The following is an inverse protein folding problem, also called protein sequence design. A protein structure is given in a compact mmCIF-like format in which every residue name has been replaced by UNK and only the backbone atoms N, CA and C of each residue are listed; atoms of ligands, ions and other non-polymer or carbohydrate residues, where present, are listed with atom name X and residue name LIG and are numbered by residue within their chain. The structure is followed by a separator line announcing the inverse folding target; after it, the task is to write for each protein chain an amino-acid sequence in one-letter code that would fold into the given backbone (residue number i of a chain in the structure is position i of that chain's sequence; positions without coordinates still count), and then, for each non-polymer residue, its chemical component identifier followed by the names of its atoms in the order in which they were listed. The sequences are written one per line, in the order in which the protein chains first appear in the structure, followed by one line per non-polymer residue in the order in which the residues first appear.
data_IF_256867785989
#
_entry.id   IF_256867785989
#
_cell.length_a   1.000
_cell.length_b   1.000
_cell.length_c   1.000
_cell.angle_alpha   90.00
_cell.angle_beta   90.00
_cell.angle_gamma   90.00
#
_symmetry.space_group_name_H-M   'P 1'
#
loop_
_entity.id
_entity.type
_entity.pdbx_description
1 polymer ?
#
# COMPACT_ATOMS: atom_id res chain seq x y z
N UNK A 1 -17.21 -12.77 -19.32
CA UNK A 1 -18.18 -11.71 -18.92
C UNK A 1 -19.08 -11.48 -17.97
N UNK A 2 -18.91 -12.09 -16.45
CA UNK A 2 -19.82 -12.34 -15.73
C UNK A 2 -18.73 -11.96 -14.59
N UNK A 3 -17.32 -11.69 -14.12
CA UNK A 3 -16.57 -11.16 -13.30
C UNK A 3 -16.85 -9.55 -13.53
N UNK A 4 -16.95 -8.69 -14.68
CA UNK A 4 -16.97 -7.28 -14.51
C UNK A 4 -18.39 -6.77 -14.44
N UNK A 5 -19.32 -7.32 -13.86
CA UNK A 5 -20.62 -7.80 -13.28
C UNK A 5 -20.92 -7.10 -12.14
N UNK A 6 -19.44 -7.94 -11.14
CA UNK A 6 -19.66 -8.09 -10.05
C UNK A 6 -18.41 -6.72 -9.22
N UNK A 7 -17.78 -6.04 -10.18
CA UNK A 7 -17.14 -4.69 -9.75
C UNK A 7 -18.15 -3.78 -9.46
N UNK A 8 -19.17 -3.40 -10.64
CA UNK A 8 -20.25 -2.60 -10.90
C UNK A 8 -20.79 -2.41 -9.58
N UNK A 9 -21.55 -3.48 -9.07
CA UNK A 9 -22.61 -3.97 -7.36
C UNK A 9 -21.80 -3.22 -6.35
N UNK A 10 -20.50 -3.44 -6.24
CA UNK A 10 -20.17 -2.94 -4.67
C UNK A 10 -19.18 -1.49 -4.71
N UNK A 11 -19.63 -0.67 -5.82
CA UNK A 11 -19.28 0.67 -6.15
C UNK A 11 -20.80 1.45 -6.05
N UNK A 12 -21.62 0.56 -6.16
CA UNK A 12 -23.66 0.94 -6.43
C UNK A 12 -24.19 1.14 -4.67
N UNK A 13 -22.96 0.63 -3.47
CA UNK A 13 -23.28 0.94 -2.33
C UNK A 13 -22.88 2.21 -1.90
N UNK A 14 -21.65 2.97 -2.44
CA UNK A 14 -21.23 4.15 -1.82
C UNK A 14 -21.83 5.53 -2.17
N UNK A 15 -23.34 5.51 -2.85
CA UNK A 15 -24.32 6.70 -3.03
C UNK A 15 -24.59 6.96 -1.28
N UNK A 16 -23.95 7.05 -0.95
CA UNK A 16 -24.19 8.09 0.24
C UNK A 16 -24.54 9.52 -0.39
N UNK A 17 -25.95 9.96 -0.27
CA UNK A 17 -26.29 10.55 -1.12
C UNK A 17 -26.29 12.45 -0.14
N UNK A 18 -24.92 12.60 0.57
CA UNK A 18 -24.18 13.32 1.22
C UNK A 18 -23.68 14.36 0.65
N UNK A 19 -23.78 14.47 -1.35
CA UNK A 19 -23.21 16.11 -1.57
C UNK A 19 -23.78 16.21 -2.79
N UNK A 20 -24.86 16.94 -2.98
CA UNK A 20 -25.62 17.58 -3.63
C UNK A 20 -26.86 18.57 -3.27
N UNK A 21 -25.96 19.54 -2.18
CA UNK A 21 -27.04 20.92 -2.13
C UNK A 21 -25.77 21.42 -1.19
N UNK A 22 -25.40 22.88 -2.23
CA UNK A 22 -24.84 24.06 -2.01
C UNK A 22 -25.35 25.11 -1.34
N UNK A 23 -26.22 24.70 -0.08
CA UNK A 23 -27.11 25.35 0.93
C UNK A 23 -26.18 25.15 2.08
N UNK A 24 -25.84 26.59 2.67
CA UNK A 24 -25.42 26.70 3.60
C UNK A 24 -26.77 26.92 4.74
N UNK A 25 -26.20 26.69 6.09
CA UNK A 25 -27.82 27.18 6.54
C UNK A 25 -28.09 28.72 6.30
N UNK A 26 -28.89 29.06 7.10
CA UNK A 26 -29.34 30.30 6.79
C UNK A 26 -28.73 31.52 7.75
N UNK A 27 -27.88 31.10 9.22
CA UNK A 27 -27.51 31.78 9.89
C UNK A 27 -25.39 31.57 10.07
N UNK A 28 -25.24 30.80 8.56
CA UNK A 28 -24.12 30.72 7.66
C UNK A 28 -23.51 32.11 7.14
N UNK A 29 -22.18 33.17 7.28
CA UNK A 29 -22.12 34.34 6.67
C UNK A 29 -20.92 33.27 5.34
N UNK A 30 -21.10 34.00 3.92
CA UNK A 30 -19.85 33.35 3.46
C UNK A 30 -19.11 34.28 3.72
N UNK A 31 -17.42 34.23 4.09
CA UNK A 31 -16.28 35.40 4.10
C UNK A 31 -15.42 34.80 3.42
N UNK A 32 -14.97 36.27 2.71
CA UNK A 32 -13.55 35.80 1.88
C UNK A 32 -12.45 35.47 3.03
N UNK A 33 -11.35 34.52 2.49
CA UNK A 33 -10.14 34.07 3.27
C UNK A 33 -9.26 35.45 3.89
N UNK A 34 -9.16 36.50 2.86
CA UNK A 34 -8.74 37.29 3.13
C UNK A 34 -9.19 38.16 4.25
N UNK A 35 -10.19 38.17 5.15
CA UNK A 35 -11.25 39.14 5.53
C UNK A 35 -11.23 38.34 7.16
N UNK A 36 -10.25 36.89 7.06
CA UNK A 36 -10.59 36.13 8.72
C UNK A 36 -9.29 35.59 8.89
N UNK A 37 -8.22 35.71 7.77
CA UNK A 37 -6.51 35.47 7.84
C UNK A 37 -5.97 36.50 7.02
N UNK A 38 -4.55 36.10 8.01
CA UNK A 38 -3.31 36.80 7.44
C UNK A 38 -2.35 35.50 6.58
N UNK A 39 -1.86 36.48 5.15
CA UNK A 39 -0.87 35.44 4.79
C UNK A 39 0.80 36.20 4.57
N UNK A 40 1.18 35.36 5.16
CA UNK A 40 2.58 35.57 5.65
C UNK A 40 3.44 34.59 3.97
N UNK A 41 4.09 35.42 3.20
CA UNK A 41 4.61 34.68 2.19
C UNK A 41 6.12 34.65 2.99
N UNK A 42 6.57 33.25 2.19
CA UNK A 42 8.00 32.57 2.83
C UNK A 42 9.10 33.61 1.97
N UNK A 43 10.00 33.07 2.48
CA UNK A 43 11.93 34.11 1.86
C UNK A 43 11.76 33.26 0.92
N UNK A 44 12.46 33.61 -0.46
CA UNK A 44 12.92 33.14 -1.73
C UNK A 44 14.57 32.70 -1.41
N UNK A 45 14.86 31.42 -1.04
CA UNK A 45 16.49 31.12 -0.34
C UNK A 45 16.86 30.92 -1.84
N UNK A 46 17.97 31.50 -1.70
CA UNK A 46 19.13 31.27 -3.05
C UNK A 46 20.15 29.40 -2.55
N UNK A 47 20.12 28.92 -3.70
CA UNK A 47 21.13 27.53 -3.51
C UNK A 47 22.27 28.10 -2.62
N UNK A 48 23.05 29.11 -3.12
CA UNK A 48 23.95 29.42 -2.19
C UNK A 48 23.72 29.89 -0.87
N UNK A 49 22.66 29.90 -0.07
CA UNK A 49 22.33 30.06 1.33
C UNK A 49 21.88 28.83 1.93
N UNK A 50 22.10 27.55 0.94
CA UNK A 50 21.75 26.26 1.67
C UNK A 50 22.97 25.47 2.26
N UNK A 51 22.56 25.23 3.48
CA UNK A 51 24.24 24.44 4.34
C UNK A 51 22.76 23.07 4.63
N UNK A 52 24.31 22.05 5.29
CA UNK A 52 24.09 20.78 5.38
C UNK A 52 23.89 20.65 7.38
N UNK A 53 23.55 21.66 7.93
CA UNK A 53 23.52 21.71 9.00
C UNK A 53 23.14 23.84 9.55
N UNK A 54 21.82 23.37 10.66
CA UNK A 54 21.62 24.99 11.00
C UNK A 54 20.03 24.91 11.11
N UNK A 55 19.29 26.26 10.89
CA UNK A 55 17.98 26.35 10.99
C UNK A 55 17.31 25.28 9.93
N UNK A 56 16.17 24.37 10.07
CA UNK A 56 15.86 24.26 8.90
C UNK A 56 15.00 25.23 7.97
N UNK A 57 14.97 24.96 6.61
CA UNK A 57 14.13 25.40 5.59
C UNK A 57 12.95 24.69 5.49
N UNK A 58 11.54 25.02 6.12
CA UNK A 58 10.81 24.27 5.68
C UNK A 58 9.96 24.32 3.69
N UNK A 59 9.93 23.40 3.41
CA UNK A 59 10.17 22.66 1.64
C UNK A 59 8.44 22.09 1.88
N UNK A 60 7.65 22.41 0.38
CA UNK A 60 6.48 22.02 0.12
C UNK A 60 6.77 20.10 0.58
N UNK A 61 7.77 19.64 -0.08
CA UNK A 61 7.98 18.20 0.26
C UNK A 61 8.10 17.68 1.62
N UNK A 62 8.72 18.97 2.68
CA UNK A 62 8.20 18.34 4.25
C UNK A 62 7.16 18.62 4.59
N UNK A 63 6.35 19.21 3.99
CA UNK A 63 5.02 19.10 4.59
C UNK A 63 4.15 17.73 4.33
N UNK A 64 4.48 17.00 2.78
CA UNK A 64 3.90 15.97 2.22
C UNK A 64 4.22 14.70 2.13
N UNK A 65 5.64 14.76 3.20
CA UNK A 65 6.33 13.26 3.36
C UNK A 65 7.09 13.60 4.45
N UNK A 66 7.16 12.82 5.38
CA UNK A 66 7.46 12.99 6.98
C UNK A 66 8.74 12.64 7.19
N UNK A 67 9.45 12.44 6.27
CA UNK A 67 10.59 11.85 5.77
C UNK A 67 11.79 12.62 5.18
N UNK A 68 11.23 13.61 4.48
CA UNK A 68 11.59 14.40 3.59
C UNK A 68 12.83 15.13 3.86
N UNK A 69 14.20 15.29 3.38
CA UNK A 69 15.72 15.91 3.97
C UNK A 69 14.99 17.23 3.88
N UNK A 70 15.63 18.11 4.53
CA UNK A 70 15.74 19.44 5.11
C UNK A 70 16.78 20.04 4.33
N UNK A 71 16.94 21.52 3.94
CA UNK A 71 17.57 22.27 3.67
C UNK A 71 18.16 23.24 4.73
N UNK A 72 19.25 23.76 5.06
CA UNK A 72 18.78 24.32 6.40
C UNK A 72 19.66 25.87 6.28
N UNK A 73 19.81 26.82 6.69
CA UNK A 73 20.30 28.07 7.07
C UNK A 73 20.98 28.16 8.42
N UNK A 74 21.92 29.02 8.13
CA UNK A 74 22.87 29.47 9.57
C UNK A 74 22.81 30.38 9.94
N UNK A 75 22.82 31.21 9.02
CA UNK A 75 21.95 32.77 9.28
C UNK A 75 20.51 32.77 9.89
N UNK A 76 20.55 34.09 10.59
CA UNK A 76 19.17 34.49 11.24
C UNK A 76 18.55 35.14 9.84
N UNK A 77 17.25 34.99 10.19
CA UNK A 77 16.47 35.92 8.76
C UNK A 77 15.56 36.19 9.56
N UNK A 78 14.30 37.51 9.15
CA UNK A 78 13.79 38.07 9.13
C UNK A 78 12.44 37.59 10.70
N UNK A 79 11.80 37.63 11.32
CA UNK A 79 10.86 36.90 12.38
C UNK A 79 9.86 36.75 11.87
N UNK A 80 9.40 37.56 10.19
CA UNK A 80 8.24 37.32 9.85
C UNK A 80 8.38 35.73 9.05
N UNK A 81 9.78 35.43 8.92
CA UNK A 81 9.51 34.00 7.76
C UNK A 81 9.93 32.44 8.85
N UNK A 82 9.90 33.09 10.55
CA UNK A 82 10.02 32.03 11.48
C UNK A 82 8.60 31.05 11.44
N UNK A 83 8.30 30.35 11.53
CA UNK A 83 8.09 29.08 12.13
C UNK A 83 8.07 28.12 13.35
N UNK A 84 6.86 27.49 14.26
CA UNK A 84 7.03 27.10 14.75
C UNK A 84 5.89 25.99 14.75
N UNK A 85 5.84 24.61 15.63
CA UNK A 85 5.02 23.75 15.80
C UNK A 85 3.69 24.63 16.27
N UNK A 86 2.57 23.65 15.53
CA UNK A 86 1.33 24.74 15.46
C UNK A 86 0.88 25.64 14.72
N UNK A 87 1.68 26.44 13.97
CA UNK A 87 1.93 27.20 12.75
C UNK A 87 0.86 26.43 11.64
N UNK A 88 -0.38 27.09 11.12
CA UNK A 88 -1.02 26.38 10.16
C UNK A 88 -0.16 27.18 8.91
N UNK A 89 0.22 26.30 8.05
CA UNK A 89 0.92 26.13 6.41
C UNK A 89 0.16 26.49 5.40
N UNK A 90 -0.16 26.84 4.44
CA UNK A 90 -0.59 25.99 3.19
C UNK A 90 0.43 26.42 1.54
N UNK A 91 0.77 25.32 1.59
CA UNK A 91 1.49 24.95 0.14
C UNK A 91 0.35 25.50 -1.08
N UNK A 92 1.27 26.52 -1.69
CA UNK A 92 -0.02 26.98 -3.00
C UNK A 92 0.81 26.83 -4.20
N UNK A 93 1.91 26.25 -4.69
CA UNK A 93 2.65 25.73 -5.76
C UNK A 93 2.94 24.67 -5.66
N UNK A 94 2.78 23.96 -6.63
CA UNK A 94 3.93 22.66 -7.42
C UNK A 94 3.07 21.57 -8.47
N UNK A 95 3.21 20.94 -8.00
CA UNK A 95 2.33 19.66 -9.22
C UNK A 95 1.10 19.93 -8.66
N UNK A 96 -0.29 19.75 -9.72
CA UNK A 96 -1.72 19.49 -8.94
C UNK A 96 -1.50 18.66 -8.15
N UNK A 97 -2.78 18.07 -7.37
CA UNK A 97 -3.06 16.98 -6.47
C UNK A 97 -2.24 16.86 -5.03
N UNK A 98 -0.88 16.62 -5.83
CA UNK A 98 0.31 16.48 -4.85
C UNK A 98 0.64 17.46 -3.79
N UNK A 99 1.08 18.31 -4.36
CA UNK A 99 1.88 19.38 -3.65
C UNK A 99 1.09 20.35 -3.01
N UNK A 100 0.11 20.75 -3.26
CA UNK A 100 -0.67 21.79 -2.40
C UNK A 100 -2.06 21.23 -1.28
N UNK A 101 -1.60 22.24 -0.13
CA UNK A 101 -2.77 21.56 1.27
C UNK A 101 -2.20 22.57 2.00
N UNK A 102 -3.27 22.62 3.22
CA UNK A 102 -3.03 23.28 4.51
C UNK A 102 -2.72 22.34 5.67
N UNK A 103 -1.67 22.58 6.41
CA UNK A 103 -0.96 21.33 7.41
C UNK A 103 -0.76 22.50 8.27
N UNK A 104 -0.79 21.60 9.62
CA UNK A 104 -0.40 22.27 10.92
C UNK A 104 0.93 21.75 11.18
N UNK A 105 1.76 22.50 11.03
CA UNK A 105 3.09 22.40 11.02
C UNK A 105 3.62 21.89 12.54
N UNK A 106 4.56 20.53 12.61
CA UNK A 106 4.91 19.57 13.65
C UNK A 106 6.67 19.85 14.24
N UNK A 107 7.11 20.04 13.02
CA UNK A 107 8.80 20.13 13.04
C UNK A 107 9.50 21.24 14.04
N UNK A 108 8.61 22.00 14.78
CA UNK A 108 9.92 22.45 15.76
C UNK A 108 10.06 24.08 15.02
N UNK A 109 10.99 24.62 15.51
CA UNK A 109 11.26 25.85 14.94
C UNK A 109 11.92 25.57 13.61
N UNK A 110 11.61 26.41 12.52
CA UNK A 110 12.07 26.24 11.31
C UNK A 110 12.24 27.74 10.61
N UNK A 111 12.52 27.80 9.40
CA UNK A 111 12.19 29.23 8.44
C UNK A 111 11.33 28.58 7.05
N UNK A 112 10.19 29.52 6.92
CA UNK A 112 9.30 29.37 5.70
C UNK A 112 10.26 29.96 4.35
N UNK A 113 9.91 28.95 3.48
CA UNK A 113 10.36 29.32 2.03
C UNK A 113 9.27 29.34 1.16
N UNK A 114 10.02 30.13 0.30
CA UNK A 114 8.76 30.78 -0.44
C UNK A 114 8.00 29.43 -1.34
N UNK A 115 6.35 29.84 -1.65
CA UNK A 115 5.51 28.72 -1.91
C UNK A 115 4.75 28.38 -0.77
N UNK A 116 5.21 28.72 0.53
CA UNK A 116 4.19 27.96 1.56
C UNK A 116 3.39 29.44 1.99
N UNK A 117 2.51 29.90 2.76
CA UNK A 117 2.04 30.75 3.40
C UNK A 117 2.22 30.27 4.85
N UNK A 118 2.70 31.10 5.35
CA UNK A 118 2.39 30.84 7.11
C UNK A 118 0.92 31.88 6.97
N UNK A 119 0.34 31.19 7.39
CA UNK A 119 -1.55 31.86 8.06
C UNK A 119 -1.65 31.75 9.33
N UNK A 120 -2.23 33.33 9.56
CA UNK A 120 -2.75 33.72 11.20
C UNK A 120 -3.83 34.44 11.11
N UNK A 121 -4.67 33.29 11.58
CA UNK A 121 -5.85 33.52 11.77
C UNK A 121 -6.46 34.39 12.88
N UNK A 122 -7.30 35.44 12.45
CA UNK A 122 -8.36 35.63 13.71
C UNK A 122 -9.14 34.93 14.35
N UNK A 123 -8.77 34.65 15.61
CA UNK A 123 -9.14 33.48 16.21
C UNK A 123 -10.49 34.19 17.29
N UNK A 124 -10.82 35.85 17.07
CA UNK A 124 -12.09 35.99 17.33
C UNK A 124 -13.16 35.87 16.40
N UNK A 125 -12.95 35.33 14.99
CA UNK A 125 -13.75 35.19 13.96
C UNK A 125 -13.63 33.49 13.86
N UNK A 126 -12.52 32.79 13.92
CA UNK A 126 -12.46 31.59 13.32
C UNK A 126 -11.25 31.02 13.82
N UNK A 127 -11.88 29.74 14.45
CA UNK A 127 -11.16 28.52 14.88
C UNK A 127 -9.64 27.84 13.92
N UNK A 128 -8.70 27.58 14.45
CA UNK A 128 -7.58 27.19 13.58
C UNK A 128 -7.96 26.07 12.50
N UNK A 129 -8.24 25.10 13.52
CA UNK A 129 -8.55 23.92 12.97
C UNK A 129 -10.12 23.81 12.08
N UNK A 130 -10.79 24.45 12.09
CA UNK A 130 -12.20 24.47 11.71
C UNK A 130 -11.55 25.27 10.67
N UNK A 131 -10.59 26.30 10.13
CA UNK A 131 -10.08 26.87 8.76
C UNK A 131 -8.77 25.98 8.26
N UNK A 132 -8.75 24.77 8.86
CA UNK A 132 -8.01 23.84 8.20
C UNK A 132 -8.58 23.17 7.55
N UNK A 133 -9.51 22.73 8.19
CA UNK A 133 -10.79 21.54 7.38
C UNK A 133 -11.31 22.26 6.19
N UNK A 134 -11.66 23.68 6.54
CA UNK A 134 -12.30 24.41 5.54
C UNK A 134 -11.18 24.38 4.03
N UNK A 135 -10.18 24.85 4.13
CA UNK A 135 -9.12 24.93 3.42
C UNK A 135 -9.34 23.84 2.78
N UNK A 136 -9.04 22.47 3.66
CA UNK A 136 -9.00 21.01 2.91
C UNK A 136 -9.86 20.95 1.95
N UNK A 137 -10.98 20.73 2.61
CA UNK A 137 -12.50 20.75 1.82
C UNK A 137 -12.55 21.65 0.31
N UNK A 138 -11.75 22.54 0.07
CA UNK A 138 -11.73 23.62 -0.88
C UNK A 138 -10.68 23.06 -1.86
N UNK A 139 -9.81 22.27 -1.38
CA UNK A 139 -8.12 22.38 -1.94
C UNK A 139 -8.23 21.71 -3.89
N UNK A 140 -9.46 20.90 -3.78
CA UNK A 140 -9.67 20.63 -5.38
C UNK A 140 -10.45 22.16 -5.87
N UNK A 141 -11.54 22.91 -6.12
CA UNK A 141 -11.38 24.45 -6.07
C UNK A 141 -10.22 25.04 -6.40
N UNK A 142 -8.78 24.98 -5.54
CA UNK A 142 -7.18 26.04 -5.61
C UNK A 142 -7.44 25.51 -6.66
N UNK A 143 -6.88 24.22 -6.81
CA UNK A 143 -5.53 23.19 -7.76
C UNK A 143 -6.92 23.54 -9.22
N UNK A 144 -7.87 23.42 -9.09
CA UNK A 144 -8.63 23.84 -10.56
C UNK A 144 -8.42 25.71 -11.31
N UNK A 145 -8.38 26.48 -9.59
CA UNK A 145 -8.04 28.12 -10.22
C UNK A 145 -6.70 28.58 -10.42
N UNK A 146 -5.75 27.35 -10.24
CA UNK A 146 -4.21 28.00 -10.18
C UNK A 146 -3.57 28.10 -11.48
N UNK A 147 -2.85 28.83 -11.71
CA UNK A 147 -2.05 29.19 -13.18
C UNK A 147 -0.93 28.05 -13.60
N UNK A 148 -1.11 27.33 -14.44
CA UNK A 148 -0.15 26.98 -14.93
C UNK A 148 0.19 25.72 -15.98
N UNK A 149 1.06 25.23 -16.23
CA UNK A 149 1.18 23.85 -17.61
C UNK A 149 1.02 22.61 -16.28
N UNK A 150 0.69 21.74 -16.77
CA UNK A 150 0.57 19.99 -16.50
C UNK A 150 1.57 19.71 -15.69
N UNK A 151 2.06 20.27 -14.51
CA UNK A 151 3.72 19.81 -13.78
C UNK A 151 3.64 21.00 -12.95
N UNK A 152 3.04 21.80 -13.11
CA UNK A 152 3.64 23.63 -12.65
C UNK A 152 2.56 24.24 -12.29
N UNK A 153 1.73 24.68 -11.54
CA UNK A 153 1.00 24.95 -11.30
C UNK A 153 0.76 25.89 -9.78
N UNK A 154 0.41 27.17 -9.53
CA UNK A 154 -0.04 28.17 -8.48
C UNK A 154 -0.61 28.77 -8.59
N UNK A 155 -1.04 29.51 -7.40
CA UNK A 155 -2.21 30.30 -6.71
C UNK A 155 -2.00 31.73 -6.74
N UNK A 156 -2.18 32.64 -6.91
CA UNK A 156 -1.66 34.02 -6.35
C UNK A 156 -2.32 34.45 -5.05
N UNK A 157 -1.92 34.98 -4.43
CA UNK A 157 -2.20 35.67 -2.75
C UNK A 157 -3.22 36.02 -3.01
N UNK A 158 -3.82 37.17 -3.62
CA UNK A 158 -4.86 38.13 -4.32
C UNK A 158 -6.18 37.00 -4.80
N UNK A 159 -5.70 35.97 -5.28
CA UNK A 159 -7.13 34.95 -5.71
C UNK A 159 -6.99 34.07 -4.35
N UNK A 160 -6.09 33.76 -3.28
CA UNK A 160 -6.54 33.35 -2.66
C UNK A 160 -7.19 33.94 -1.13
N UNK A 161 -6.83 35.27 -1.19
CA UNK A 161 -7.95 35.88 -0.09
C UNK A 161 -9.08 35.89 -0.57
N UNK A 162 -9.56 36.08 -1.92
CA UNK A 162 -10.82 36.17 -2.75
C UNK A 162 -11.63 35.39 -2.02
N UNK A 163 -10.79 33.68 -2.25
CA UNK A 163 -11.82 32.81 -2.27
C UNK A 163 -13.17 32.89 -0.91
N UNK A 164 -14.16 31.79 -1.14
CA UNK A 164 -15.08 32.27 0.36
C UNK A 164 -15.09 31.21 0.90
N UNK A 165 -15.28 30.53 2.27
CA UNK A 165 -15.98 29.66 2.92
C UNK A 165 -16.98 30.18 3.85
N UNK A 166 -17.83 28.88 4.48
CA UNK A 166 -19.08 29.39 5.73
C UNK A 166 -18.10 30.00 6.82
N UNK A 167 -18.64 30.33 7.23
CA UNK A 167 -18.66 31.25 8.40
C UNK A 167 -19.89 30.95 9.97
N UNK A 168 -20.08 29.76 10.47
CA UNK A 168 -20.46 29.27 11.63
C UNK A 168 -20.39 29.91 12.57
N UNK A 169 -20.77 30.21 14.23
CA UNK A 169 -20.89 30.49 14.73
C UNK A 169 -19.58 29.88 15.65
N UNK A 170 -18.92 30.07 16.91
CA UNK A 170 -17.71 29.99 17.04
C UNK A 170 -17.76 28.29 17.59
N UNK A 171 -18.94 28.27 18.79
CA UNK A 171 -19.55 27.00 19.19
C UNK A 171 -19.91 26.14 18.16
N UNK A 172 -20.19 26.21 17.08
CA UNK A 172 -20.64 25.39 15.91
C UNK A 172 -19.45 25.21 15.22
N UNK A 173 -18.11 26.03 14.96
CA UNK A 173 -17.03 25.79 14.33
C UNK A 173 -16.07 24.64 15.42
N UNK A 174 -16.31 24.52 16.45
CA UNK A 174 -16.09 23.76 17.63
C UNK A 174 -16.36 22.41 17.52
N UNK A 175 -17.70 22.41 17.44
CA UNK A 175 -18.40 21.21 17.29
C UNK A 175 -18.36 20.47 16.08
N UNK A 176 -18.06 21.02 14.57
CA UNK A 176 -17.67 20.47 13.65
C UNK A 176 -16.38 19.67 13.69
N UNK A 177 -15.22 20.62 14.03
CA UNK A 177 -14.38 20.45 14.33
C UNK A 177 -14.22 19.13 15.08
N UNK A 178 -14.85 18.47 16.11
CA UNK A 178 -15.06 17.82 17.40
C UNK A 178 -15.16 16.77 16.35
N UNK A 179 -16.50 16.86 15.87
CA UNK A 179 -17.05 15.51 15.33
C UNK A 179 -16.28 15.60 14.03
N UNK A 180 -15.26 16.10 13.38
CA UNK A 180 -14.40 15.56 12.22
C UNK A 180 -13.28 14.67 12.94
N UNK A 181 -12.69 14.90 13.91
CA UNK A 181 -11.65 14.09 14.43
C UNK A 181 -12.45 12.78 14.74
N UNK A 182 -13.52 13.08 15.51
CA UNK A 182 -14.40 12.05 15.92
C UNK A 182 -14.35 10.82 15.13
N UNK A 183 -14.57 11.10 13.67
CA UNK A 183 -14.90 10.29 12.96
C UNK A 183 -13.57 10.19 12.08
N UNK A 184 -12.29 10.42 11.98
CA UNK A 184 -11.25 10.44 11.70
C UNK A 184 -10.52 9.31 12.03
N UNK A 185 -10.54 9.46 13.53
CA UNK A 185 -10.41 8.84 15.03
C UNK A 185 -10.71 6.90 14.53
N UNK A 186 -12.12 6.98 14.26
CA UNK A 186 -12.78 5.87 13.80
C UNK A 186 -12.28 5.00 12.97
N UNK A 187 -12.02 5.93 11.49
CA UNK A 187 -11.55 5.39 10.42
C UNK A 187 -10.13 4.54 10.85
N UNK A 188 -9.11 5.15 11.80
CA UNK A 188 -7.77 5.03 12.23
C UNK A 188 -7.72 3.72 12.78
N UNK A 189 -8.44 4.00 13.60
CA UNK A 189 -9.41 2.38 14.11
C UNK A 189 -9.39 1.32 13.23
N UNK A 190 -10.10 1.54 12.41
CA UNK A 190 -10.70 0.78 11.70
C UNK A 190 -9.69 0.22 10.85
N UNK A 191 -8.61 0.74 9.95
CA UNK A 191 -7.64 0.57 9.13
C UNK A 191 -6.27 -0.59 10.32
N UNK A 192 -6.15 -0.27 11.51
CA UNK A 192 -5.25 -0.22 12.41
C UNK A 192 -6.26 -1.93 13.02
N UNK A 193 -7.45 -2.29 13.22
CA UNK A 193 -7.19 -3.16 13.03
C UNK A 193 -7.95 -4.52 11.88
N UNK A 194 -8.08 -3.89 10.53
CA UNK A 194 -8.12 -4.92 9.39
C UNK A 194 -6.84 -5.28 9.66
N UNK A 195 -5.35 -4.21 9.45
CA UNK A 195 -4.13 -4.82 9.53
C UNK A 195 -3.73 -5.82 10.76
N UNK A 196 -4.28 -5.81 11.87
CA UNK A 196 -4.31 -6.80 12.87
C UNK A 196 -4.73 -7.97 12.66
N UNK A 197 -6.34 -8.42 11.88
CA UNK A 197 -6.46 -9.21 11.62
C UNK A 197 -5.91 -9.92 10.52
N UNK A 198 -5.38 -9.08 9.16
CA UNK A 198 -4.39 -9.75 8.70
C UNK A 198 -3.51 -10.15 9.11
N UNK A 199 -2.75 -10.08 10.14
CA UNK A 199 -1.36 -10.40 10.48
C UNK A 199 -1.74 -11.31 11.62
N UNK A 200 -2.78 -11.93 12.33
CA UNK A 200 -3.42 -12.66 12.88
C UNK A 200 -3.61 -13.82 12.30
N UNK A 201 -4.35 -13.60 10.58
CA UNK A 201 -4.93 -14.79 9.76
C UNK A 201 -3.91 -15.47 9.31
N UNK A 202 -2.38 -15.18 9.08
CA UNK A 202 -0.92 -15.79 8.64
C UNK A 202 -1.00 -16.86 9.98
N UNK A 203 -0.95 -16.11 11.00
CA UNK A 203 -0.54 -17.04 12.20
C UNK A 203 -1.57 -17.89 12.69
N UNK A 204 -2.46 -17.90 12.48
CA UNK A 204 -3.90 -18.85 12.69
C UNK A 204 -3.49 -19.90 11.48
N UNK A 205 -3.38 -19.50 10.56
CA UNK A 205 -3.03 -20.55 9.15
C UNK A 205 -1.96 -21.15 9.85
N UNK A 206 -0.73 -20.88 9.78
CA UNK A 206 0.57 -21.89 10.24
C UNK A 206 0.10 -22.78 10.90
N UNK A 207 -0.45 -21.90 12.65
CA UNK A 207 -0.69 -22.97 13.72
C UNK A 207 -1.64 -23.91 13.11
N UNK A 208 -2.93 -23.91 12.13
CA UNK A 208 -3.45 -24.96 11.50
C UNK A 208 -2.75 -25.99 11.18
N UNK A 209 -1.54 -25.70 9.98
CA UNK A 209 -1.17 -26.38 9.33
C UNK A 209 0.25 -27.10 10.27
N UNK A 210 0.02 -26.04 11.27
CA UNK A 210 1.21 -27.20 12.47
C UNK A 210 0.59 -28.23 12.95
N UNK A 211 -0.68 -28.24 13.80
CA UNK A 211 -1.43 -28.88 14.49
C UNK A 211 -2.44 -29.78 13.56
N UNK A 212 -1.93 -29.80 11.92
CA UNK A 212 -2.40 -31.12 11.47
C UNK A 212 -1.54 -32.05 10.60
N UNK A 213 0.25 -31.35 11.11
CA UNK A 213 1.17 -32.07 10.85
C UNK A 213 1.83 -32.94 12.04
N UNK A 214 1.00 -32.13 13.41
CA UNK A 214 1.66 -32.90 14.72
C UNK A 214 0.55 -34.30 14.71
N UNK A 215 -0.76 -34.18 13.38
CA UNK A 215 -1.87 -35.17 13.79
C UNK A 215 -2.84 -35.11 14.71
N UNK A 216 -2.71 -33.51 15.28
CA UNK A 216 -4.15 -33.60 16.23
C UNK A 216 -5.33 -33.27 15.65
N UNK A 217 -4.99 -32.78 14.20
CA UNK A 217 -6.39 -32.61 13.84
C UNK A 217 -7.39 -33.62 13.49
N UNK A 218 -6.37 -35.34 13.12
CA UNK A 218 -6.28 -36.30 13.00
C UNK A 218 -6.58 -37.37 14.12
N UNK A 219 -6.38 -36.63 15.36
CA UNK A 219 -6.63 -37.83 16.68
C UNK A 219 -7.49 -38.45 16.85
N UNK A 220 -8.24 -38.00 16.76
CA UNK A 220 -10.50 -39.17 16.95
C UNK A 220 -10.55 -39.84 15.78
N UNK A 221 -10.06 -39.93 14.27
CA UNK A 221 -10.20 -40.22 13.41
C UNK A 221 -9.33 -41.61 13.15
N UNK A 222 -8.08 -41.32 13.87
CA UNK A 222 -7.03 -42.21 14.38
C UNK A 222 -7.47 -43.51 14.66
N UNK A 223 -7.66 -42.86 15.96
CA UNK A 223 -8.40 -43.58 17.21
C UNK A 223 -9.41 -44.72 16.62
N UNK A 224 -10.07 -44.71 15.78
CA UNK A 224 -11.22 -45.46 14.73
C UNK A 224 -10.75 -45.95 13.85
N UNK A 225 -9.31 -45.68 13.80
CA UNK A 225 -8.70 -46.63 12.05
C UNK A 225 -7.25 -46.72 12.60
N UNK A 226 -6.80 -47.83 13.75
CA UNK A 226 -5.68 -47.93 14.07
C UNK A 226 -4.82 -49.11 12.88
N UNK A 227 -5.56 -49.73 11.90
CA UNK A 227 -4.90 -50.52 10.84
C UNK A 227 -4.52 -49.57 9.92
N UNK A 228 -4.09 -48.56 9.76
CA UNK A 228 -4.22 -47.52 8.39
C UNK A 228 -2.93 -47.03 9.26
N UNK A 229 -1.94 -48.08 9.17
CA UNK A 229 -0.35 -47.62 9.40
C UNK A 229 0.33 -47.45 7.61
N UNK A 230 1.37 -46.68 7.66
CA UNK A 230 2.35 -46.53 6.83
C UNK A 230 3.28 -47.29 6.53
N UNK A 231 3.15 -48.19 5.01
CA UNK A 231 3.39 -49.40 4.80
C UNK A 231 5.12 -49.92 5.31
N UNK A 232 5.26 -50.82 5.34
CA UNK A 232 6.43 -51.87 5.89
C UNK A 232 7.38 -51.42 4.91
N UNK A 233 7.76 -51.29 3.52
CA UNK A 233 7.98 -50.93 2.62
C UNK A 233 9.26 -49.76 2.49
N UNK A 234 8.58 -49.01 3.32
CA UNK A 234 9.13 -47.17 3.58
C UNK A 234 9.57 -47.29 5.05
N UNK A 235 11.12 -47.19 4.52
CA UNK A 235 12.32 -46.93 5.61
C UNK A 235 12.21 -45.45 6.25
N UNK A 236 11.87 -45.82 7.51
CA UNK A 236 11.64 -44.44 8.70
C UNK A 236 13.56 -44.09 8.94
N UNK A 237 13.47 -42.46 8.73
CA UNK A 237 14.15 -41.97 9.09
C UNK A 237 14.30 -41.57 10.83
N UNK A 238 15.80 -42.38 11.07
CA UNK A 238 15.85 -42.01 12.45
C UNK A 238 16.64 -41.23 12.63
N UNK A 239 16.59 -39.85 12.36
CA UNK A 239 17.09 -38.81 13.35
C UNK A 239 16.81 -38.01 14.60
N UNK A 240 18.14 -38.17 15.18
CA UNK A 240 17.92 -37.36 16.36
C UNK A 240 17.05 -35.98 16.96
N UNK A 241 16.99 -35.18 16.06
CA UNK A 241 16.64 -34.11 15.42
C UNK A 241 15.19 -33.99 15.33
N UNK A 242 14.65 -35.28 14.50
CA UNK A 242 12.99 -35.42 14.44
C UNK A 242 12.13 -35.44 15.56
N UNK A 243 11.50 -34.40 16.12
CA UNK A 243 10.37 -34.55 16.96
C UNK A 243 9.49 -36.40 16.96
N UNK A 244 8.57 -36.54 18.40
CA UNK A 244 7.87 -37.70 18.33
C UNK A 244 7.00 -37.31 17.46
N UNK A 245 6.31 -38.65 16.44
CA UNK A 245 5.30 -38.13 15.64
C UNK A 245 3.76 -39.24 16.30
N UNK A 246 3.06 -38.86 15.82
CA UNK A 246 1.95 -40.08 16.56
C UNK A 246 2.03 -41.59 15.43
N UNK A 247 1.18 -42.30 16.70
CA UNK A 247 1.62 -43.58 16.19
C UNK A 247 1.05 -43.83 14.71
N UNK A 248 1.62 -44.89 13.94
CA UNK A 248 1.46 -44.72 12.86
C UNK A 248 1.73 -44.18 11.24
N UNK A 249 2.39 -43.36 12.25
CA UNK A 249 3.59 -42.44 11.27
C UNK A 249 5.11 -42.68 11.46
N UNK A 250 5.59 -42.44 10.08
CA UNK A 250 6.94 -42.42 10.29
C UNK A 250 7.75 -41.07 9.76
N UNK A 251 8.74 -40.71 10.15
CA UNK A 251 9.64 -39.79 9.60
C UNK A 251 10.23 -40.65 8.19
N UNK A 252 10.15 -39.78 6.99
CA UNK A 252 10.60 -40.25 5.84
C UNK A 252 11.70 -39.23 4.85
N UNK A 253 12.53 -39.80 3.76
CA UNK A 253 12.65 -38.99 3.12
C UNK A 253 12.27 -38.66 2.25
N UNK A 254 12.10 -37.23 1.46
CA UNK A 254 11.21 -36.57 0.48
C UNK A 254 11.49 -38.26 -1.06
N UNK A 255 12.89 -38.28 -0.88
CA UNK A 255 13.12 -39.15 -2.23
C UNK A 255 12.57 -40.30 -1.95
N UNK A 256 12.21 -41.12 -1.08
CA UNK A 256 11.56 -42.42 -1.36
C UNK A 256 10.03 -41.79 -1.29
N UNK A 257 9.51 -40.90 -1.39
CA UNK A 257 8.02 -40.41 -1.45
C UNK A 257 7.69 -40.10 -2.68
N UNK A 258 8.92 -39.71 -3.54
CA UNK A 258 8.56 -39.02 -5.10
C UNK A 258 9.39 -40.16 -5.90
N UNK A 259 9.04 -40.16 -7.14
CA UNK A 259 9.08 -41.17 -7.90
C UNK A 259 10.85 -40.57 -8.78
N UNK A 260 10.95 -39.26 -9.27
CA UNK A 260 12.07 -38.55 -9.84
C UNK A 260 12.34 -37.19 -9.12
N UNK A 261 12.97 -36.12 -8.85
CA UNK A 261 12.84 -34.47 -9.36
C UNK A 261 13.19 -34.10 -10.40
N UNK A 262 12.32 -33.84 -11.16
CA UNK A 262 12.46 -33.19 -12.94
C UNK A 262 12.99 -31.77 -12.66
N UNK A 263 13.70 -31.20 -13.70
CA UNK A 263 14.13 -30.28 -13.98
C UNK A 263 13.42 -29.75 -15.01
N UNK A 264 13.07 -28.30 -15.48
CA UNK A 264 12.51 -27.63 -16.40
C UNK A 264 13.31 -26.87 -17.48
N UNK A 265 12.76 -26.59 -18.31
CA UNK A 265 13.30 -25.51 -19.37
C UNK A 265 13.73 -24.51 -19.16
N UNK A 266 15.18 -24.33 -19.94
CA UNK A 266 15.62 -22.92 -19.59
C UNK A 266 15.93 -22.34 -20.84
N UNK A 267 14.98 -23.20 -21.56
CA UNK A 267 14.92 -21.92 -23.20
C UNK A 267 13.96 -20.75 -23.12
N UNK A 268 14.74 -19.75 -24.29
CA UNK A 268 14.09 -18.28 -23.89
C UNK A 268 13.00 -18.17 -24.55
N UNK A 269 12.28 -17.70 -23.24
CA UNK A 269 10.33 -17.73 -23.95
C UNK A 269 10.17 -15.88 -24.16
N UNK A 270 8.83 -16.16 -25.06
CA UNK A 270 8.47 -14.79 -25.88
C UNK A 270 6.96 -14.17 -25.44
N UNK A 271 6.56 -13.22 -25.91
CA UNK A 271 4.89 -12.84 -25.48
C UNK A 271 4.15 -13.45 -26.47
N UNK A 272 4.88 -13.21 -27.92
CA UNK A 272 4.51 -13.27 -29.18
C UNK A 272 3.76 -15.10 -29.34
N UNK A 273 2.81 -15.53 -28.60
CA UNK A 273 1.94 -16.49 -28.35
C UNK A 273 2.69 -17.73 -29.63
N UNK A 274 3.74 -17.88 -30.00
CA UNK A 274 4.13 -18.53 -31.00
C UNK A 274 4.98 -20.17 -30.00
N UNK A 275 4.25 -21.43 -30.43
CA UNK A 275 4.86 -22.49 -29.69
C UNK A 275 3.91 -23.05 -28.78
N UNK A 276 4.38 -23.41 -27.84
CA UNK A 276 3.86 -23.70 -26.68
C UNK A 276 3.64 -23.10 -25.52
N UNK A 277 2.98 -22.95 -24.09
CA UNK A 277 2.97 -21.85 -23.13
C UNK A 277 4.03 -22.63 -22.24
N UNK A 278 4.83 -21.21 -21.94
CA UNK A 278 5.57 -22.08 -20.64
C UNK A 278 5.24 -21.30 -19.43
N UNK A 279 5.28 -22.38 -18.32
CA UNK A 279 5.07 -21.57 -16.72
C UNK A 279 6.40 -21.24 -16.25
N UNK A 280 6.08 -20.00 -15.48
CA UNK A 280 7.42 -19.38 -14.76
C UNK A 280 7.48 -19.13 -13.05
N UNK A 281 7.97 -18.84 -12.62
CA UNK A 281 8.21 -18.79 -11.09
C UNK A 281 7.17 -17.71 -10.73
N UNK A 282 6.72 -16.40 -11.57
CA UNK A 282 5.51 -15.75 -10.77
C UNK A 282 4.02 -16.81 -11.37
N UNK A 283 3.87 -17.72 -11.95
CA UNK A 283 2.87 -18.82 -12.27
C UNK A 283 2.38 -19.09 -11.28
N UNK A 284 3.74 -19.54 -10.38
CA UNK A 284 3.50 -20.61 -9.02
C UNK A 284 2.64 -19.80 -8.39
N UNK A 285 1.60 -19.81 -7.44
CA UNK A 285 0.86 -18.73 -6.94
C UNK A 285 -0.28 -19.11 -5.93
N UNK A 286 -0.08 -19.02 -4.56
CA UNK A 286 -1.23 -19.65 -4.26
C UNK A 286 -1.57 -21.29 -3.76
N UNK A 287 -0.57 -21.90 -4.11
CA UNK A 287 -0.89 -23.62 -4.09
C UNK A 287 -1.65 -23.84 -5.52
N UNK A 288 -1.37 -23.07 -6.85
CA UNK A 288 -2.42 -23.12 -7.89
C UNK A 288 -1.10 -22.59 -8.97
N UNK A 289 -1.72 -22.81 -10.23
CA UNK A 289 -0.95 -22.28 -11.42
C UNK A 289 -1.38 -20.88 -11.79
N UNK A 290 -1.15 -19.58 -11.60
CA UNK A 290 -1.49 -18.69 -12.03
C UNK A 290 -1.24 -18.37 -14.58
N UNK A 291 -2.03 -18.38 -15.15
CA UNK A 291 -1.60 -18.51 -16.02
C UNK A 291 -2.59 -17.19 -16.72
N UNK A 292 -2.46 -15.80 -16.05
CA UNK A 292 -2.64 -14.88 -16.63
C UNK A 292 -1.38 -14.33 -17.51
N UNK A 293 -0.34 -14.66 -17.06
CA UNK A 293 0.90 -13.82 -17.76
C UNK A 293 2.06 -15.22 -18.46
N UNK A 294 1.74 -15.47 -19.46
CA UNK A 294 2.49 -16.63 -20.28
C UNK A 294 3.37 -16.40 -21.21
N UNK A 295 4.92 -16.93 -21.20
CA UNK A 295 5.27 -17.02 -22.08
C UNK A 295 5.21 -18.20 -23.08
N UNK A 296 5.67 -17.78 -24.18
CA UNK A 296 5.62 -19.12 -25.29
C UNK A 296 6.92 -19.50 -25.76
N UNK A 297 7.27 -20.62 -26.61
CA UNK A 297 9.13 -20.91 -27.40
C UNK A 297 8.18 -21.91 -27.97
N UNK A 298 8.91 -22.36 -28.93
CA UNK A 298 8.80 -23.40 -29.72
C UNK A 298 9.40 -24.41 -29.18
N UNK A 299 9.07 -25.89 -29.25
CA UNK A 299 9.72 -27.18 -28.62
C UNK A 299 9.80 -28.33 -30.08
N UNK A 300 10.49 -29.04 -30.35
CA UNK A 300 10.25 -30.31 -30.62
C UNK A 300 9.38 -31.10 -29.88
N UNK A 301 9.21 -32.31 -30.35
CA UNK A 301 8.44 -33.73 -29.94
C UNK A 301 9.01 -34.03 -28.66
N UNK A 302 10.35 -34.31 -28.58
CA UNK A 302 11.25 -34.87 -27.65
C UNK A 302 11.09 -34.02 -26.19
N UNK A 303 11.68 -32.92 -26.88
CA UNK A 303 11.30 -31.47 -25.44
C UNK A 303 10.05 -31.61 -24.82
N UNK A 304 9.04 -31.39 -25.64
CA UNK A 304 7.36 -31.61 -25.23
C UNK A 304 7.13 -32.81 -24.26
N UNK A 305 7.60 -34.29 -24.39
CA UNK A 305 7.61 -35.34 -23.81
C UNK A 305 7.97 -34.95 -22.77
N UNK A 306 9.26 -34.62 -22.88
CA UNK A 306 10.34 -34.12 -21.59
C UNK A 306 9.89 -33.25 -20.23
N UNK A 307 9.15 -32.31 -20.67
CA UNK A 307 8.48 -31.50 -19.71
C UNK A 307 7.17 -30.80 -19.91
N UNK A 308 6.35 -32.25 -20.04
CA UNK A 308 4.88 -32.48 -20.29
C UNK A 308 4.61 -32.48 -18.51
N UNK A 309 3.27 -31.78 -18.55
CA UNK A 309 2.89 -31.77 -17.05
C UNK A 309 1.89 -32.90 -16.77
N UNK A 310 1.79 -33.79 -16.16
CA UNK A 310 0.66 -34.17 -15.54
C UNK A 310 -0.37 -34.28 -14.17
N UNK A 311 -1.63 -34.25 -14.40
CA UNK A 311 -2.75 -34.08 -13.20
C UNK A 311 -1.89 -34.84 -12.22
N UNK A 312 -2.12 -34.15 -10.89
CA UNK A 312 -1.40 -34.28 -9.75
C UNK A 312 0.11 -33.81 -9.39
N UNK A 313 0.97 -33.46 -10.52
CA UNK A 313 2.20 -33.41 -10.05
C UNK A 313 2.59 -31.89 -9.61
N UNK A 314 3.52 -31.69 -8.45
CA UNK A 314 4.07 -30.91 -7.66
C UNK A 314 4.64 -30.00 -8.39
N UNK A 315 4.84 -28.51 -8.82
CA UNK A 315 5.76 -27.73 -8.93
C UNK A 315 6.23 -26.88 -7.95
N UNK A 316 7.62 -26.74 -7.46
CA UNK A 316 7.99 -26.19 -6.88
C UNK A 316 9.26 -24.87 -6.81
N UNK A 317 8.98 -24.14 -6.51
CA UNK A 317 10.47 -23.16 -6.61
C UNK A 317 11.78 -23.54 -6.00
N UNK A 318 12.71 -23.91 -6.69
CA UNK A 318 14.11 -24.48 -6.14
C UNK A 318 14.92 -23.17 -5.47
N UNK A 319 14.85 -22.28 -6.66
CA UNK A 319 16.05 -21.08 -6.18
C UNK A 319 15.49 -19.82 -6.92
N UNK A 320 15.70 -18.98 -6.12
CA UNK A 320 15.02 -17.92 -6.76
C UNK A 320 16.17 -16.79 -6.14
N UNK A 321 16.14 -15.15 -6.55
CA UNK A 321 17.01 -14.56 -5.38
C UNK A 321 16.35 -13.62 -4.52
N UNK A 322 15.00 -13.96 -4.44
CA UNK A 322 13.64 -13.41 -3.02
C UNK A 322 13.83 -15.03 -2.26
N UNK A 323 14.40 -14.29 -1.05
CA UNK A 323 13.80 -15.82 -0.11
C UNK A 323 12.42 -16.31 0.01
N UNK A 324 11.57 -14.89 -0.28
CA UNK A 324 9.92 -15.17 -0.28
C UNK A 324 9.47 -15.99 -1.15
N UNK A 325 10.34 -16.21 -2.57
CA UNK A 325 9.72 -17.27 -3.53
C UNK A 325 10.33 -18.63 -3.38
N UNK A 326 11.09 -19.25 -2.94
CA UNK A 326 11.75 -20.42 -2.35
C UNK A 326 10.69 -21.04 -1.47
N UNK A 327 10.62 -22.47 -2.27
CA UNK A 327 9.94 -23.46 -1.52
C UNK A 327 8.35 -23.52 -2.16
N UNK A 328 7.83 -22.11 -2.50
CA UNK A 328 6.58 -22.33 -2.80
C UNK A 328 5.80 -23.40 -4.10
N UNK A 329 4.69 -23.84 -3.59
CA UNK A 329 4.47 -25.26 -4.44
C UNK A 329 2.93 -25.01 -5.32
N UNK A 330 2.84 -25.36 -6.70
CA UNK A 330 1.75 -25.26 -6.71
C UNK A 330 1.62 -27.17 -7.23
N UNK A 331 0.09 -27.25 -7.45
CA UNK A 331 -0.49 -28.70 -7.84
C UNK A 331 -1.11 -28.48 -9.42
N UNK A 332 -0.18 -29.14 -10.30
CA UNK A 332 -0.80 -29.36 -11.48
C UNK A 332 -2.52 -29.99 -11.70
N UNK A 333 -3.26 -29.43 -12.32
CA UNK A 333 -4.62 -29.58 -12.52
C UNK A 333 -4.66 -29.96 -13.77
N UNK A 334 -5.62 -30.60 -14.27
CA UNK A 334 -6.36 -30.95 -15.92
C UNK A 334 -5.85 -29.76 -16.56
N UNK A 335 -6.19 -28.96 -16.35
CA UNK A 335 -6.26 -27.37 -16.99
C UNK A 335 -4.78 -26.80 -17.69
N UNK A 336 -3.73 -27.29 -16.46
CA UNK A 336 -2.51 -26.75 -16.98
C UNK A 336 -1.47 -28.26 -17.70
N UNK A 337 -1.94 -29.07 -17.37
CA UNK A 337 -0.99 -29.98 -18.39
C UNK A 337 -0.80 -29.63 -19.98
N UNK A 338 -1.64 -29.11 -20.34
CA UNK A 338 -1.21 -27.95 -21.27
C UNK A 338 0.14 -27.04 -21.30
N UNK A 339 0.42 -26.92 -20.51
CA UNK A 339 1.69 -26.07 -19.94
C UNK A 339 2.92 -26.82 -19.95
N UNK A 340 3.98 -26.18 -20.37
CA UNK A 340 5.16 -26.79 -20.02
C UNK A 340 5.90 -25.87 -18.76
N UNK A 341 6.52 -26.75 -18.14
CA UNK A 341 7.29 -26.40 -16.71
C UNK A 341 8.68 -25.64 -16.93
N UNK A 342 9.27 -24.52 -16.28
CA UNK A 342 10.43 -23.77 -15.89
C UNK A 342 11.56 -24.80 -15.34
N UNK A 343 12.85 -24.25 -15.93
CA UNK A 343 13.93 -24.26 -15.07
C UNK A 343 15.39 -22.95 -15.47
N UNK A 344 15.17 -22.04 -14.62
CA UNK A 344 16.09 -21.11 -15.00
C UNK A 344 17.48 -21.74 -14.20
N UNK A 345 18.48 -21.52 -15.04
CA UNK A 345 19.93 -21.72 -14.59
C UNK A 345 20.30 -20.12 -14.36
N UNK A 346 20.88 -19.95 -13.05
CA UNK A 346 21.41 -19.07 -12.54
C UNK A 346 22.72 -18.82 -13.64
N UNK A 347 23.21 -17.77 -13.93
CA UNK A 347 24.19 -16.94 -14.59
C UNK A 347 24.54 -16.65 -12.96
N UNK A 348 25.80 -16.53 -12.93
CA UNK A 348 27.09 -16.59 -11.72
C UNK A 348 27.92 -15.70 -12.23
#
# INVERSE_FOLDING_TARGET
MEEIKNKNKNESLLNMSFISNNHIPDKWNLVKLGEVAEYINGKAFKSSEWVKEGTPIIRIQNLNRENSEYNYCKSEIEKKYHVNSGDLLFAWSGTPDTSFGAHIWKGGFAYLNQHIFRIVVNERLIGRQYYLYALKNKIKEFVKNAHGTAGLAHITKSKFEESQIPLPPLAEQQRIVSKIEELFSELDKGIESLKTAQQQLKVYRQAVLKSAFEGKLTKEWRGRHPDRVVSEDIVEEKDSSLGELPSGWKWVRLGEVIEQPRYGTSKKCEYNRIGKAVLRIPNIAGGMIDDSDLKYAKFDEEEILSYSLKEGDILTIRSNGSVDLVGKCAIITKRDTDYLWPFRKNHG
#
